data_IF_124841674950
#
_entry.id   IF_124841674950
#
_cell.length_a   1.000
_cell.length_b   1.000
_cell.length_c   1.000
_cell.angle_alpha   90.00
_cell.angle_beta   90.00
_cell.angle_gamma   90.00
#
_symmetry.space_group_name_H-M   'P 1'
#
loop_
_entity.id
_entity.type
_entity.pdbx_description
1 polymer ?
#
# COMPACT_ATOMS: atom_id res chain seq x y z
N UNK A 1 17.42 -13.87 32.69
CA UNK A 1 16.41 -13.29 33.68
C UNK A 1 15.33 -13.17 33.22
N UNK A 2 14.36 -14.03 34.16
CA UNK A 2 12.99 -13.36 34.16
C UNK A 2 12.32 -12.79 35.30
N UNK A 3 11.56 -11.84 35.18
CA UNK A 3 10.50 -11.32 35.31
C UNK A 3 8.96 -11.63 35.73
N UNK A 4 8.63 -11.62 36.64
CA UNK A 4 7.12 -12.74 36.58
C UNK A 4 6.27 -11.62 36.36
N UNK A 5 6.30 -10.42 37.12
CA UNK A 5 5.70 -9.22 36.87
C UNK A 5 5.59 -8.23 35.49
N UNK A 6 4.54 -7.31 35.28
CA UNK A 6 4.88 -6.77 33.88
C UNK A 6 5.15 -5.09 34.45
N UNK A 7 5.79 -4.25 33.22
CA UNK A 7 6.01 -2.87 34.29
C UNK A 7 5.05 -2.10 33.73
N UNK A 8 4.69 -1.20 34.58
CA UNK A 8 3.68 -0.15 34.73
C UNK A 8 4.50 1.17 34.96
N UNK A 9 4.46 2.32 34.27
CA UNK A 9 5.07 3.73 34.22
C UNK A 9 3.97 4.53 33.84
N UNK A 10 3.91 5.50 35.02
CA UNK A 10 3.27 6.73 34.89
C UNK A 10 4.29 8.08 35.04
N UNK A 11 5.29 7.38 35.13
CA UNK A 11 6.06 8.55 35.63
C UNK A 11 7.28 8.94 34.28
N UNK A 12 8.41 8.84 34.66
CA UNK A 12 9.49 9.10 33.98
C UNK A 12 10.25 8.23 34.01
N UNK A 13 10.69 7.60 32.56
CA UNK A 13 12.07 6.65 32.41
C UNK A 13 12.92 6.77 31.62
N UNK A 14 14.07 6.91 31.90
CA UNK A 14 14.94 7.69 30.72
C UNK A 14 16.70 7.28 31.16
N UNK A 15 17.22 7.34 30.10
CA UNK A 15 18.80 6.44 29.88
C UNK A 15 19.45 6.47 28.47
N UNK A 16 20.48 6.16 28.21
CA UNK A 16 20.46 5.87 27.03
C UNK A 16 19.69 5.26 26.09
N UNK A 17 19.25 4.20 26.55
CA UNK A 17 18.32 3.61 26.41
C UNK A 17 16.82 3.39 27.59
N UNK A 18 16.30 4.20 27.65
CA UNK A 18 14.74 3.58 28.31
C UNK A 18 14.44 2.66 29.29
N UNK A 19 14.29 1.48 28.42
CA UNK A 19 14.24 0.12 28.95
C UNK A 19 14.89 -0.83 27.92
N UNK A 20 15.66 -1.57 28.37
CA UNK A 20 16.27 -2.65 27.67
C UNK A 20 16.54 -4.16 27.98
N UNK A 21 15.26 -5.00 27.09
CA UNK A 21 15.57 -6.13 27.58
C UNK A 21 16.86 -6.63 26.49
N UNK A 22 17.23 -7.90 27.36
CA UNK A 22 18.67 -8.44 26.61
C UNK A 22 18.87 -9.45 27.01
N UNK A 23 20.04 -10.54 25.61
CA UNK A 23 20.31 -11.92 26.01
C UNK A 23 19.21 -12.82 26.56
N UNK A 24 17.85 -12.98 26.54
CA UNK A 24 17.50 -13.88 27.03
C UNK A 24 16.52 -14.01 28.30
N UNK A 25 17.00 -12.63 28.54
CA UNK A 25 15.29 -11.97 29.38
C UNK A 25 14.22 -12.43 29.15
N UNK A 26 13.16 -12.87 30.19
CA UNK A 26 11.86 -12.46 29.86
C UNK A 26 11.04 -11.79 30.83
N UNK A 27 10.11 -10.61 30.41
CA UNK A 27 9.43 -10.02 30.82
C UNK A 27 8.06 -10.66 30.52
N UNK A 28 7.14 -10.94 31.70
CA UNK A 28 6.26 -11.44 31.59
C UNK A 28 4.99 -11.16 31.77
N UNK A 29 4.70 -10.05 32.15
CA UNK A 29 3.35 -9.03 32.23
C UNK A 29 3.29 -7.96 31.31
N UNK A 30 4.06 -7.81 30.48
CA UNK A 30 4.13 -6.50 29.40
C UNK A 30 4.35 -5.48 30.05
N UNK A 31 4.76 -4.13 28.90
CA UNK A 31 4.71 -2.72 29.33
C UNK A 31 3.86 -2.18 29.56
N UNK A 32 3.21 -1.59 30.09
CA UNK A 32 2.41 -0.47 30.06
C UNK A 32 2.82 0.98 30.62
N UNK A 33 2.77 2.26 29.65
CA UNK A 33 3.53 3.35 29.44
C UNK A 33 2.18 4.38 29.49
N UNK A 34 1.83 5.06 31.05
CA UNK A 34 1.25 5.81 30.24
C UNK A 34 2.28 7.69 30.87
N UNK A 35 2.93 7.47 30.97
CA UNK A 35 3.89 8.56 31.10
C UNK A 35 5.52 8.83 30.07
N UNK A 36 6.62 9.40 30.72
CA UNK A 36 7.63 9.17 29.66
C UNK A 36 8.33 7.98 29.48
N UNK A 37 8.95 7.78 28.23
CA UNK A 37 10.12 6.63 28.50
C UNK A 37 10.70 7.13 27.04
N UNK A 38 12.22 7.35 27.85
CA UNK A 38 12.96 8.50 26.63
C UNK A 38 14.25 7.48 26.44
N UNK A 39 15.08 6.87 25.22
CA UNK A 39 16.16 6.61 25.16
C UNK A 39 16.75 7.79 24.66
N UNK A 40 18.05 8.11 25.14
CA UNK A 40 18.76 9.64 24.31
C UNK A 40 19.59 9.07 23.14
N UNK A 41 19.90 7.80 22.99
CA UNK A 41 20.89 7.16 22.02
C UNK A 41 20.37 6.31 21.23
N UNK A 42 19.66 5.28 21.81
CA UNK A 42 19.13 4.27 21.06
C UNK A 42 17.81 3.98 21.17
N UNK A 43 17.16 3.50 22.45
CA UNK A 43 15.60 3.50 21.92
C UNK A 43 15.36 3.24 23.39
N UNK A 44 13.66 3.88 23.21
CA UNK A 44 13.07 4.12 23.97
C UNK A 44 12.50 2.95 25.08
N UNK A 45 12.21 1.70 24.23
CA UNK A 45 12.20 0.59 24.51
C UNK A 45 12.82 -0.47 23.63
N UNK A 46 13.67 -1.27 24.08
CA UNK A 46 14.36 -1.88 23.31
C UNK A 46 14.55 -3.84 23.69
N UNK A 47 14.17 -4.30 22.98
CA UNK A 47 14.12 -5.61 23.42
C UNK A 47 15.12 -6.66 22.31
N UNK A 48 16.20 -7.09 22.67
CA UNK A 48 17.32 -7.63 22.03
C UNK A 48 17.48 -9.10 22.44
N UNK A 49 17.20 -10.36 21.75
CA UNK A 49 17.58 -11.76 21.42
C UNK A 49 16.21 -12.32 23.04
N UNK A 50 15.51 -11.82 23.23
CA UNK A 50 14.24 -11.62 24.17
C UNK A 50 12.88 -11.63 24.16
N UNK A 51 12.47 -12.01 25.69
CA UNK A 51 11.00 -12.02 25.34
C UNK A 51 10.17 -11.34 26.22
N UNK A 52 9.02 -10.62 25.64
CA UNK A 52 8.04 -9.70 25.88
C UNK A 52 6.66 -10.63 26.38
N UNK A 53 6.07 -11.11 27.13
CA UNK A 53 4.54 -11.81 27.22
C UNK A 53 4.17 -10.71 27.90
N UNK A 54 2.63 -10.70 27.21
CA UNK A 54 1.78 -9.72 27.28
C UNK A 54 2.07 -7.82 26.66
N UNK A 55 2.77 -8.28 26.02
CA UNK A 55 3.22 -6.94 24.91
C UNK A 55 3.44 -5.07 25.47
N UNK A 56 3.23 -4.08 24.52
CA UNK A 56 3.69 -2.81 25.05
C UNK A 56 2.33 -1.95 24.48
N UNK A 57 1.36 -1.59 25.66
CA UNK A 57 0.55 -0.76 25.66
C UNK A 57 1.03 0.60 26.01
N UNK A 58 1.18 1.87 25.31
CA UNK A 58 1.02 3.02 25.11
C UNK A 58 0.51 3.93 25.15
N UNK A 59 -0.19 4.73 26.27
CA UNK A 59 -1.07 5.84 26.35
C UNK A 59 -0.51 7.31 26.37
N UNK A 60 0.75 7.03 26.85
CA UNK A 60 1.94 8.46 27.37
C UNK A 60 3.02 8.45 25.87
N UNK A 61 4.04 8.68 26.38
CA UNK A 61 4.93 9.06 25.35
C UNK A 61 6.44 8.43 25.46
N UNK A 62 6.90 7.22 24.56
CA UNK A 62 7.95 6.73 23.90
C UNK A 62 8.84 7.15 23.03
N UNK A 63 9.61 7.36 23.36
CA UNK A 63 10.82 8.58 22.25
C UNK A 63 12.37 7.46 22.68
N UNK A 64 12.96 7.59 21.53
CA UNK A 64 14.03 7.40 21.16
C UNK A 64 15.09 7.79 20.12
N UNK A 65 16.43 7.83 20.50
CA UNK A 65 17.70 8.34 19.41
C UNK A 65 17.47 7.97 18.60
N UNK A 66 17.67 6.76 18.31
CA UNK A 66 17.64 6.06 17.15
C UNK A 66 16.12 5.22 16.82
N UNK A 67 15.52 5.23 17.94
CA UNK A 67 13.84 4.26 17.78
C UNK A 67 13.22 4.35 18.90
N UNK A 68 11.73 4.76 18.63
CA UNK A 68 10.95 4.99 19.28
C UNK A 68 10.65 3.33 20.37
N UNK A 69 10.61 2.36 19.71
CA UNK A 69 10.17 0.71 20.12
C UNK A 69 11.23 -0.04 18.76
N UNK A 70 12.34 -0.49 19.65
CA UNK A 70 12.86 -1.74 18.53
C UNK A 70 13.24 -3.01 19.09
N UNK A 71 12.78 -3.85 18.14
CA UNK A 71 12.60 -5.17 18.79
C UNK A 71 13.09 -6.49 17.75
N UNK A 72 14.32 -6.73 18.05
CA UNK A 72 15.27 -6.97 17.06
C UNK A 72 15.47 -9.29 18.08
N UNK A 73 15.46 -10.01 17.07
CA UNK A 73 15.61 -11.03 17.69
C UNK A 73 14.84 -11.65 18.72
N UNK A 74 13.60 -11.27 19.15
CA UNK A 74 12.99 -11.57 19.95
C UNK A 74 10.90 -11.41 19.53
N UNK A 75 10.72 -11.89 21.02
CA UNK A 75 9.51 -12.25 20.72
C UNK A 75 8.58 -11.30 21.56
N UNK A 76 7.34 -11.11 21.29
CA UNK A 76 6.46 -10.23 21.54
C UNK A 76 5.02 -10.83 21.67
N UNK A 77 4.64 -11.41 22.65
CA UNK A 77 2.88 -12.17 22.22
C UNK A 77 1.88 -11.74 22.57
N UNK A 78 1.88 -10.12 23.13
CA UNK A 78 0.83 -9.42 23.47
C UNK A 78 0.81 -8.37 22.02
N UNK A 79 1.47 -8.41 21.36
CA UNK A 79 1.39 -7.10 20.28
C UNK A 79 1.76 -5.91 20.69
N UNK A 80 2.01 -4.69 20.35
CA UNK A 80 1.74 -2.99 20.36
C UNK A 80 0.54 -2.78 20.53
N UNK A 81 -0.16 -1.89 21.46
CA UNK A 81 -0.98 -0.97 21.24
C UNK A 81 -0.75 0.47 21.65
N UNK A 82 -0.98 1.09 20.74
CA UNK A 82 -0.62 2.75 20.91
C UNK A 82 -1.65 3.74 20.57
N UNK A 83 -2.01 4.17 21.62
CA UNK A 83 -3.11 5.07 21.82
C UNK A 83 -2.02 7.02 22.09
N UNK A 84 -0.91 7.30 22.29
CA UNK A 84 -0.12 7.69 22.81
C UNK A 84 0.70 8.17 22.01
N UNK A 85 2.19 8.50 22.10
CA UNK A 85 2.91 8.86 20.91
C UNK A 85 4.15 8.29 21.20
N UNK A 86 4.86 7.39 20.12
CA UNK A 86 5.89 6.69 19.49
C UNK A 86 6.92 7.56 18.45
N UNK A 87 7.78 8.01 19.39
CA UNK A 87 8.66 8.50 17.64
C UNK A 87 10.65 8.47 18.35
N UNK A 88 10.97 8.83 17.25
CA UNK A 88 12.68 8.82 17.40
C UNK A 88 12.98 9.81 17.15
N UNK A 89 14.03 10.47 17.41
CA UNK A 89 14.63 11.93 17.39
C UNK A 89 15.06 12.46 16.28
N UNK A 90 15.76 11.52 14.85
CA UNK A 90 16.18 12.04 14.09
C UNK A 90 15.23 11.67 12.68
N UNK A 91 15.58 12.24 11.83
CA UNK A 91 14.84 12.02 10.35
C UNK A 91 15.17 10.51 9.66
N UNK A 92 16.58 9.79 9.85
CA UNK A 92 17.42 9.22 9.89
C UNK A 92 17.01 8.11 10.36
N UNK A 93 15.88 7.67 11.71
CA UNK A 93 15.05 6.76 12.12
C UNK A 93 13.99 6.32 11.82
N UNK A 94 13.57 5.22 12.77
CA UNK A 94 12.36 4.48 12.86
C UNK A 94 11.70 4.83 14.06
N UNK A 95 10.30 5.02 13.88
CA UNK A 95 9.80 4.70 15.18
C UNK A 95 9.11 3.68 15.64
N UNK A 96 8.62 2.79 15.35
CA UNK A 96 8.71 1.03 15.53
C UNK A 96 9.36 0.82 14.56
N UNK A 97 10.53 0.02 14.94
CA UNK A 97 11.08 -0.88 14.16
C UNK A 97 11.46 -2.64 14.74
N UNK A 98 10.42 -3.50 13.75
CA UNK A 98 10.82 -4.87 14.07
C UNK A 98 11.88 -5.75 13.46
N UNK A 99 12.62 -6.52 13.59
CA UNK A 99 13.52 -6.78 12.75
C UNK A 99 14.20 -8.20 12.99
N UNK A 100 15.13 -8.62 12.64
CA UNK A 100 16.03 -10.08 12.36
C UNK A 100 15.27 -11.39 12.79
N UNK A 101 14.26 -11.46 11.97
CA UNK A 101 13.42 -12.47 12.68
C UNK A 101 12.77 -12.56 13.83
N UNK A 102 12.37 -11.12 14.33
CA UNK A 102 11.84 -10.94 15.77
C UNK A 102 9.94 -11.50 15.66
N UNK A 103 9.17 -11.57 16.35
CA UNK A 103 8.24 -12.25 15.72
C UNK A 103 6.95 -11.44 16.59
N UNK A 104 5.88 -10.86 16.19
CA UNK A 104 4.35 -10.70 17.16
C UNK A 104 3.49 -11.19 16.60
N UNK A 105 2.98 -11.80 17.72
CA UNK A 105 1.86 -12.39 17.58
C UNK A 105 0.69 -12.12 17.72
N UNK A 106 0.32 -10.74 18.22
CA UNK A 106 -0.67 -9.91 17.96
C UNK A 106 -0.86 -8.66 17.07
N UNK A 107 -0.08 -8.22 16.45
CA UNK A 107 0.29 -6.98 15.46
C UNK A 107 0.51 -6.08 16.42
N UNK A 108 -0.01 -4.47 15.67
CA UNK A 108 0.46 -3.16 16.20
C UNK A 108 -1.13 -2.52 15.46
N UNK A 109 -1.72 -2.02 17.28
CA UNK A 109 -2.58 -1.10 16.63
C UNK A 109 -2.50 0.01 16.83
N UNK A 110 -2.70 0.78 16.18
CA UNK A 110 -2.59 2.61 16.32
C UNK A 110 -3.59 3.38 16.54
N UNK A 111 -4.26 4.23 17.79
CA UNK A 111 -4.74 5.21 17.71
C UNK A 111 -4.35 6.27 18.06
N UNK A 112 -2.63 6.95 18.71
CA UNK A 112 -2.22 7.85 18.36
C UNK A 112 -1.33 8.18 17.35
N UNK A 113 -0.20 8.37 17.62
CA UNK A 113 1.02 8.96 16.95
C UNK A 113 2.33 7.93 16.83
N UNK A 114 2.31 7.62 15.64
CA UNK A 114 3.94 7.17 15.27
C UNK A 114 5.11 7.93 14.45
N UNK A 115 5.58 8.33 14.40
CA UNK A 115 6.78 9.08 13.42
C UNK A 115 7.74 10.33 13.79
N UNK A 116 7.86 11.35 13.50
CA UNK A 116 9.16 12.03 13.44
C UNK A 116 10.41 11.04 13.01
N UNK A 117 10.46 10.49 11.97
CA UNK A 117 11.59 9.20 11.80
C UNK A 117 11.17 8.77 10.35
N UNK A 118 12.42 8.52 9.89
CA UNK A 118 12.54 8.03 8.44
C UNK A 118 10.96 7.40 8.09
N UNK A 119 11.03 6.07 9.16
CA UNK A 119 10.00 5.22 8.87
C UNK A 119 9.32 5.45 10.18
N UNK A 120 8.04 5.46 9.92
CA UNK A 120 6.93 5.43 11.04
C UNK A 120 6.92 3.85 11.42
N UNK A 121 6.91 3.05 10.44
CA UNK A 121 6.68 1.63 11.74
C UNK A 121 7.30 1.13 10.04
N UNK A 122 8.34 0.37 10.94
CA UNK A 122 9.29 -0.81 9.77
C UNK A 122 9.19 -2.28 10.25
N UNK A 123 8.92 -2.94 9.52
CA UNK A 123 9.27 -4.38 9.78
C UNK A 123 10.49 -4.63 8.34
N UNK A 124 11.46 -5.49 9.11
CA UNK A 124 12.75 -5.85 8.60
C UNK A 124 12.96 -7.68 8.90
N UNK A 125 12.67 -8.68 8.06
CA UNK A 125 13.09 -10.14 8.17
C UNK A 125 12.24 -9.93 9.62
N UNK A 126 11.11 -10.41 9.62
CA UNK A 126 10.15 -10.36 10.76
C UNK A 126 8.89 -11.09 10.32
N UNK A 127 8.03 -11.32 11.70
CA UNK A 127 7.06 -11.80 11.37
C UNK A 127 5.74 -11.24 12.05
N UNK A 128 4.51 -11.19 11.58
CA UNK A 128 3.69 -10.81 12.35
C UNK A 128 2.50 -11.05 12.28
N UNK A 129 1.72 -11.51 13.23
CA UNK A 129 0.52 -13.05 13.40
C UNK A 129 -0.58 -11.43 13.55
N UNK A 130 -1.19 -10.65 13.66
CA UNK A 130 -2.19 -9.89 14.05
C UNK A 130 -2.49 -8.56 12.97
N UNK A 131 -1.47 -8.24 11.88
CA UNK A 131 -1.62 -7.32 11.15
C UNK A 131 -0.95 -6.12 11.62
N UNK A 132 -1.17 -4.83 10.94
CA UNK A 132 -1.01 -3.51 11.12
C UNK A 132 -2.61 -2.78 11.00
N UNK A 133 -2.95 -2.58 12.49
CA UNK A 133 -4.21 -1.11 12.32
C UNK A 133 -3.54 0.08 12.51
N UNK A 134 -4.06 0.65 12.14
CA UNK A 134 -4.20 2.03 11.95
C UNK A 134 -5.77 2.57 12.46
N UNK A 135 -6.34 2.78 13.81
CA UNK A 135 -7.60 3.34 14.11
C UNK A 135 -7.69 4.71 12.97
N UNK A 136 -9.19 5.14 13.86
CA UNK A 136 -9.55 6.53 13.14
C UNK A 136 -8.83 7.18 14.17
N UNK A 137 -8.61 8.43 13.69
CA UNK A 137 -7.32 9.72 14.39
C UNK A 137 -5.86 8.94 14.37
N UNK A 138 -5.69 7.73 14.45
CA UNK A 138 -3.85 7.19 14.27
C UNK A 138 -3.30 7.72 12.87
N UNK A 139 -2.24 7.84 13.35
CA UNK A 139 -1.15 8.44 12.43
C UNK A 139 -0.13 7.97 12.53
N UNK A 140 0.50 7.49 11.20
CA UNK A 140 1.66 7.06 11.11
C UNK A 140 2.67 7.55 9.99
N UNK A 141 3.74 8.25 10.03
CA UNK A 141 4.43 8.78 9.47
C UNK A 141 5.74 8.68 9.65
N UNK A 142 6.05 8.98 8.11
CA UNK A 142 7.32 8.87 8.35
C UNK A 142 7.99 10.18 6.86
N UNK A 143 9.27 10.71 7.63
CA UNK A 143 9.93 12.07 7.50
C UNK A 143 10.97 11.58 6.60
N UNK A 144 11.66 13.43 5.98
CA UNK A 144 13.02 12.98 5.29
C UNK A 144 12.76 12.37 3.84
N UNK A 145 13.65 12.94 3.27
CA UNK A 145 13.56 12.56 1.75
C UNK A 145 13.31 11.50 1.35
N UNK A 146 13.48 10.15 1.71
CA UNK A 146 13.24 9.01 1.77
C UNK A 146 12.15 8.55 2.90
N UNK A 147 11.30 9.23 3.28
CA UNK A 147 10.38 8.76 4.10
C UNK A 147 9.45 7.54 3.96
N UNK A 148 9.10 7.24 4.81
CA UNK A 148 8.28 5.79 4.31
C UNK A 148 7.25 5.74 6.02
N UNK A 149 6.01 5.98 5.61
CA UNK A 149 4.55 6.02 6.39
C UNK A 149 4.76 4.70 7.25
N UNK A 150 4.35 3.29 6.60
CA UNK A 150 4.78 2.15 6.92
C UNK A 150 5.82 1.10 5.56
N UNK A 151 6.80 0.35 6.20
CA UNK A 151 7.85 -0.27 5.47
C UNK A 151 8.00 -1.63 5.89
N UNK A 152 7.33 -2.41 4.75
CA UNK A 152 7.55 -4.10 5.29
C UNK A 152 8.56 -4.63 4.19
N UNK A 153 9.65 -4.99 4.82
CA UNK A 153 10.88 -5.67 4.15
C UNK A 153 11.21 -7.27 4.43
N UNK A 154 11.18 -8.02 3.20
CA UNK A 154 11.62 -9.36 3.90
C UNK A 154 10.78 -10.06 4.90
N UNK A 155 9.66 -9.34 4.80
CA UNK A 155 8.77 -9.70 5.97
C UNK A 155 7.26 -10.28 5.92
N UNK A 156 6.74 -11.31 7.04
CA UNK A 156 5.44 -11.81 6.96
C UNK A 156 4.63 -11.14 7.56
N UNK A 157 3.52 -10.69 6.99
CA UNK A 157 2.49 -10.11 8.10
C UNK A 157 1.05 -10.42 7.22
N UNK A 158 0.78 -11.55 8.65
CA UNK A 158 -0.51 -12.13 9.01
C UNK A 158 -1.71 -10.97 8.68
N UNK A 159 -3.00 -11.58 8.26
CA UNK A 159 -3.77 -10.36 8.50
C UNK A 159 -4.15 -8.88 8.18
N UNK A 160 -2.75 -8.75 7.10
CA UNK A 160 -2.72 -7.52 6.64
C UNK A 160 -2.77 -6.48 7.51
N UNK A 161 -2.62 -5.33 6.36
CA UNK A 161 -2.94 -3.49 7.14
C UNK A 161 -4.42 -3.13 6.91
N UNK A 162 -4.74 -2.84 7.80
CA UNK A 162 -5.96 -1.79 7.78
C UNK A 162 -5.91 -0.25 8.53
N UNK A 163 -5.94 0.41 7.42
CA UNK A 163 -5.65 2.07 7.48
C UNK A 163 -7.51 2.60 7.31
N UNK A 164 -7.66 2.94 8.27
CA UNK A 164 -8.62 3.66 9.07
C UNK A 164 -8.32 5.56 9.48
N UNK A 165 -7.11 5.54 9.67
CA UNK A 165 -6.78 7.06 9.99
C UNK A 165 -6.00 7.22 8.80
N UNK A 166 -4.34 8.27 9.06
CA UNK A 166 -3.32 8.68 8.13
C UNK A 166 -2.12 7.77 8.15
N UNK A 167 -1.87 7.17 7.04
CA UNK A 167 -0.19 6.88 6.83
C UNK A 167 -0.26 7.51 5.78
N UNK A 168 1.55 8.07 6.15
CA UNK A 168 2.19 9.23 5.44
C UNK A 168 3.36 9.14 5.19
N UNK A 169 4.15 9.07 4.12
CA UNK A 169 5.72 9.33 3.30
C UNK A 169 5.90 9.90 2.85
N UNK A 170 6.95 10.43 3.19
CA UNK A 170 7.68 12.10 1.67
C UNK A 170 7.78 10.62 0.65
N UNK A 171 8.35 9.35 0.44
CA UNK A 171 8.40 8.94 -0.15
C UNK A 171 7.49 7.90 -0.76
N UNK A 172 7.14 7.11 0.03
CA UNK A 172 5.56 6.22 -0.04
C UNK A 172 4.57 6.11 1.32
N UNK A 173 3.24 5.93 1.04
CA UNK A 173 2.57 6.03 2.15
C UNK A 173 2.94 4.68 2.99
N UNK A 174 2.64 3.29 2.12
CA UNK A 174 2.92 1.80 2.42
C UNK A 174 3.98 1.65 1.35
N UNK A 175 5.20 0.85 1.73
CA UNK A 175 6.01 0.06 1.21
C UNK A 175 6.28 -1.22 1.35
N UNK A 176 5.94 -2.13 0.27
CA UNK A 176 6.29 -3.59 0.74
C UNK A 176 7.06 -4.05 -0.59
N UNK A 177 8.16 -5.00 0.54
CA UNK A 177 9.05 -5.52 -0.89
C UNK A 177 9.94 -6.48 0.18
N UNK A 178 9.47 -7.38 -1.00
CA UNK A 178 10.35 -8.84 -0.67
C UNK A 178 9.44 -9.19 0.38
N UNK A 179 8.23 -9.24 0.51
CA UNK A 179 7.76 -9.80 1.52
C UNK A 179 6.02 -10.30 1.21
N UNK A 180 5.03 -10.87 2.00
CA UNK A 180 3.80 -11.36 1.96
C UNK A 180 3.20 -10.93 3.16
N UNK A 181 2.18 -10.74 2.05
CA UNK A 181 0.64 -9.81 2.99
C UNK A 181 -0.28 -10.87 2.90
N UNK A 182 -1.15 -11.56 3.70
CA UNK A 182 -1.74 -12.69 3.73
C UNK A 182 -3.35 -11.61 3.64
N UNK A 183 -3.64 -10.86 4.30
CA UNK A 183 -4.68 -10.38 4.76
C UNK A 183 -5.07 -8.92 3.81
N UNK A 184 -4.26 -8.80 2.41
CA UNK A 184 -4.07 -7.50 1.88
C UNK A 184 -4.09 -6.40 2.42
N UNK A 185 -4.32 -5.03 1.53
CA UNK A 185 -4.30 -3.77 2.59
C UNK A 185 -6.11 -3.31 1.94
N UNK A 186 -6.51 -2.84 2.81
CA UNK A 186 -7.77 -2.44 3.26
C UNK A 186 -7.70 -1.01 3.89
N UNK A 187 -7.72 0.14 3.02
CA UNK A 187 -7.73 1.80 3.16
C UNK A 187 -9.31 2.42 3.39
N UNK A 188 -9.56 2.75 4.36
CA UNK A 188 -11.07 4.00 4.76
C UNK A 188 -10.66 5.24 5.24
N UNK A 189 -9.46 5.38 5.21
CA UNK A 189 -8.84 6.49 5.42
C UNK A 189 -8.11 7.57 4.31
N UNK A 190 -6.48 7.88 4.79
CA UNK A 190 -5.60 8.68 3.76
C UNK A 190 -4.28 7.41 3.93
N UNK A 191 -3.87 7.30 2.93
CA UNK A 191 -2.84 6.78 2.57
C UNK A 191 -2.13 7.71 1.24
N UNK A 192 -1.04 8.37 1.74
CA UNK A 192 -0.43 9.55 1.04
C UNK A 192 1.31 9.09 1.23
N UNK A 193 1.64 9.31 -0.14
CA UNK A 193 3.46 9.50 -0.24
C UNK A 193 3.66 10.34 -1.53
N UNK A 194 4.66 10.82 -1.17
CA UNK A 194 5.54 11.88 -1.84
C UNK A 194 5.70 11.52 -3.27
N UNK A 195 6.02 10.29 -2.98
CA UNK A 195 6.17 9.56 -4.89
C UNK A 195 5.27 8.51 -4.63
N UNK A 196 4.38 7.69 -4.12
CA UNK A 196 3.60 6.68 -3.87
C UNK A 196 2.60 6.73 -3.19
N UNK A 197 1.71 6.29 -2.71
CA UNK A 197 0.95 6.05 -2.06
C UNK A 197 1.03 4.80 -1.50
N UNK A 198 0.60 3.64 -2.30
CA UNK A 198 1.05 2.07 -2.11
C UNK A 198 2.02 1.75 -3.18
N UNK A 199 3.15 0.95 -2.64
CA UNK A 199 3.89 0.71 -3.66
C UNK A 199 4.28 -0.90 -2.94
N UNK A 200 4.24 -1.74 -4.08
CA UNK A 200 4.64 -3.07 -4.05
C UNK A 200 5.59 -3.71 -5.03
N UNK A 201 5.95 -4.02 -4.09
CA UNK A 201 7.69 -4.29 -4.90
C UNK A 201 8.23 -5.78 -4.79
N UNK A 202 8.08 -7.12 -5.66
CA UNK A 202 9.08 -8.02 -5.83
C UNK A 202 7.77 -9.19 -4.36
N UNK A 203 6.57 -8.44 -3.78
CA UNK A 203 5.90 -9.16 -3.18
C UNK A 203 4.84 -9.95 -3.47
N UNK A 204 3.94 -10.51 -2.01
CA UNK A 204 2.59 -11.47 -2.78
C UNK A 204 1.66 -10.54 -1.83
N UNK A 205 0.55 -10.25 -2.41
CA UNK A 205 -0.38 -9.94 -1.53
C UNK A 205 -1.88 -10.90 -1.95
N UNK A 206 -2.30 -11.56 -0.92
CA UNK A 206 -3.38 -12.66 -1.14
C UNK A 206 -4.69 -11.85 -0.75
N UNK A 207 -4.73 -10.68 0.29
CA UNK A 207 -6.18 -10.12 0.30
C UNK A 207 -6.16 -9.20 -0.58
N UNK A 208 -5.40 -8.54 -1.95
CA UNK A 208 -5.91 -7.39 -2.71
C UNK A 208 -5.37 -5.97 -2.40
N UNK A 209 -6.39 -5.37 -2.48
CA UNK A 209 -5.94 -3.87 -1.93
C UNK A 209 -7.42 -2.89 -2.32
N UNK A 210 -8.37 -3.38 -1.27
CA UNK A 210 -9.47 -2.48 -0.68
C UNK A 210 -9.81 -0.70 -0.50
N UNK A 211 -9.97 -0.05 -1.24
CA UNK A 211 -9.81 1.45 -0.72
C UNK A 211 -11.12 1.95 -1.30
N UNK A 212 -12.00 2.79 -0.04
CA UNK A 212 -13.15 3.60 0.40
C UNK A 212 -12.39 4.77 0.60
N UNK A 213 -11.41 5.35 1.36
CA UNK A 213 -10.53 6.62 1.91
C UNK A 213 -9.75 6.96 0.22
N UNK A 214 -8.59 7.59 0.61
CA UNK A 214 -7.92 7.95 -0.53
C UNK A 214 -6.30 7.33 -0.38
N UNK A 215 -6.10 7.32 -1.52
CA UNK A 215 -4.92 6.77 -1.63
C UNK A 215 -3.85 7.53 -3.02
N UNK A 216 -2.89 8.54 -2.37
CA UNK A 216 -2.63 9.82 -3.21
C UNK A 216 -0.98 9.62 -3.53
N UNK A 217 -0.17 10.16 -4.75
CA UNK A 217 0.76 10.15 -4.75
C UNK A 217 1.61 10.39 -5.70
N UNK A 218 2.64 11.02 -6.73
CA UNK A 218 2.64 10.86 -7.70
C UNK A 218 2.10 9.56 -8.98
N UNK A 219 2.30 8.46 -8.09
CA UNK A 219 1.97 7.15 -8.29
C UNK A 219 1.13 6.83 -7.24
N UNK A 220 -0.32 6.75 -7.48
CA UNK A 220 -1.44 6.31 -6.58
C UNK A 220 -0.73 4.87 -5.88
N UNK A 221 -1.00 3.63 -6.62
CA UNK A 221 -0.98 2.38 -6.27
C UNK A 221 0.21 2.08 -7.66
N UNK A 222 1.33 1.58 -7.23
CA UNK A 222 2.26 1.00 -7.94
C UNK A 222 2.80 -0.80 -7.43
N UNK A 223 2.66 -1.64 -8.36
CA UNK A 223 2.53 -2.65 -8.43
C UNK A 223 3.95 -2.67 -9.59
N UNK A 224 5.24 -3.79 -9.11
CA UNK A 224 6.45 -3.55 -9.78
C UNK A 224 6.95 -5.04 -9.53
N UNK A 225 8.09 -5.01 -10.50
CA UNK A 225 9.49 -6.10 -10.14
C UNK A 225 8.77 -7.59 -9.97
N UNK A 226 7.47 -8.44 -10.73
CA UNK A 226 7.60 -9.38 -10.60
C UNK A 226 6.07 -9.89 -9.25
N UNK A 227 5.93 -8.38 -8.69
CA UNK A 227 4.95 -8.46 -7.64
C UNK A 227 4.06 -9.29 -7.91
N UNK A 228 2.92 -10.02 -6.99
CA UNK A 228 1.15 -10.48 -7.47
C UNK A 228 0.66 -10.01 -6.71
N UNK A 229 -0.64 -9.64 -6.92
CA UNK A 229 -1.75 -9.84 -5.83
C UNK A 229 -3.00 -11.11 -6.53
N UNK A 230 -3.49 -11.30 -5.44
CA UNK A 230 -4.54 -12.29 -5.72
C UNK A 230 -6.03 -12.01 -5.72
N UNK A 231 -5.88 -10.74 -4.65
CA UNK A 231 -7.39 -10.34 -4.28
C UNK A 231 -8.10 -9.20 -5.14
N UNK A 232 -7.42 -8.89 -6.39
CA UNK A 232 -7.23 -8.07 -6.78
C UNK A 232 -7.68 -6.22 -6.38
N UNK A 233 -8.01 -5.50 -7.06
CA UNK A 233 -8.05 -4.12 -6.81
C UNK A 233 -9.47 -3.70 -6.86
N UNK A 234 -10.12 -2.84 -5.39
CA UNK A 234 -11.39 -2.71 -5.26
C UNK A 234 -11.28 -1.07 -5.04
N UNK A 235 -12.09 -0.52 -5.90
CA UNK A 235 -11.78 1.00 -5.40
C UNK A 235 -13.17 1.79 -5.00
N UNK A 236 -13.99 2.23 -4.64
CA UNK A 236 -15.02 2.73 -4.04
C UNK A 236 -14.99 4.36 -3.81
N UNK A 237 -13.69 4.41 -3.57
CA UNK A 237 -12.97 6.32 -2.98
C UNK A 237 -12.02 6.93 -4.27
N UNK A 238 -11.17 7.45 -3.67
CA UNK A 238 -9.86 7.95 -4.86
C UNK A 238 -8.85 7.52 -4.69
N UNK A 239 -8.13 6.59 -5.89
CA UNK A 239 -6.60 6.50 -6.23
C UNK A 239 -6.03 7.59 -6.68
N UNK A 240 -5.37 8.27 -6.30
CA UNK A 240 -4.71 9.60 -7.60
C UNK A 240 -3.20 9.67 -7.22
N UNK A 241 -2.66 9.74 -9.03
CA UNK A 241 -1.76 9.89 -9.30
C UNK A 241 -1.61 11.27 -9.83
N UNK A 242 -0.21 11.97 -9.04
CA UNK A 242 -0.13 13.55 -9.46
C UNK A 242 0.50 13.87 -10.22
N UNK A 243 1.53 12.95 -11.19
CA UNK A 243 2.26 13.17 -12.05
C UNK A 243 2.39 11.89 -12.77
N UNK A 244 2.23 10.78 -12.50
CA UNK A 244 2.16 9.40 -13.38
C UNK A 244 0.54 8.92 -13.58
N UNK A 245 0.27 8.00 -12.32
CA UNK A 245 -0.67 7.25 -13.21
C UNK A 245 -1.84 6.78 -11.83
N UNK A 246 -2.89 6.99 -11.65
CA UNK A 246 -3.72 6.24 -10.69
C UNK A 246 -2.59 5.23 -10.09
N UNK A 247 -3.04 4.06 -11.35
CA UNK A 247 -2.90 2.43 -10.71
C UNK A 247 -1.56 2.63 -11.97
N UNK A 248 -0.48 1.98 -11.57
CA UNK A 248 0.23 1.84 -12.47
C UNK A 248 0.97 0.09 -12.36
N UNK A 249 0.96 -1.01 -13.09
CA UNK A 249 1.49 -2.22 -13.47
C UNK A 249 2.76 -2.39 -14.29
N UNK A 250 3.65 -2.87 -13.57
CA UNK A 250 5.02 -3.34 -14.56
C UNK A 250 5.35 -4.20 -14.20
N UNK A 251 5.78 -4.99 -14.93
CA UNK A 251 6.37 -6.46 -14.77
C UNK A 251 5.49 -7.37 -13.34
N UNK A 252 4.29 -7.28 -13.48
CA UNK A 252 3.43 -7.63 -12.36
C UNK A 252 2.22 -8.15 -12.43
N UNK A 253 1.77 -9.77 -11.57
CA UNK A 253 0.33 -10.16 -11.92
C UNK A 253 -0.59 -9.76 -11.21
N UNK A 254 -1.75 -9.61 -11.46
CA UNK A 254 -3.22 -9.13 -10.61
C UNK A 254 -3.94 -9.77 -10.97
N UNK A 255 -4.42 -10.79 -10.10
CA UNK A 255 -5.90 -11.94 -10.34
C UNK A 255 -6.89 -10.93 -9.17
N UNK A 256 -8.23 -11.65 -9.74
CA UNK A 256 -9.28 -10.71 -9.12
C UNK A 256 -9.71 -9.27 -9.55
N UNK A 257 -8.85 -8.99 -11.00
CA UNK A 257 -9.41 -7.88 -11.33
C UNK A 257 -9.53 -6.36 -11.10
N UNK A 258 -9.94 -5.32 -11.42
CA UNK A 258 -9.32 -4.14 -11.22
C UNK A 258 -11.45 -3.91 -10.67
N UNK A 259 -11.80 -3.46 -9.57
CA UNK A 259 -13.38 -3.17 -9.37
C UNK A 259 -13.12 -1.76 -8.93
N UNK A 260 -14.08 -0.61 -9.85
CA UNK A 260 -13.85 0.72 -9.41
C UNK A 260 -15.24 1.41 -9.88
N UNK A 261 -15.76 2.08 -8.34
CA UNK A 261 -17.04 2.36 -8.82
C UNK A 261 -16.50 3.75 -7.98
N UNK A 262 -15.18 4.00 -7.75
CA UNK A 262 -15.17 5.42 -7.31
C UNK A 262 -14.13 6.38 -8.27
N UNK A 263 -12.83 6.85 -8.14
CA UNK A 263 -12.45 7.97 -8.55
C UNK A 263 -10.44 7.19 -8.98
N UNK A 264 -10.43 6.56 -10.43
CA UNK A 264 -8.79 6.67 -10.62
C UNK A 264 -7.67 7.51 -11.38
N UNK A 265 -7.57 8.26 -11.13
CA UNK A 265 -6.71 9.49 -11.31
C UNK A 265 -6.01 9.41 -11.70
N UNK A 266 -4.92 9.55 -12.93
CA UNK A 266 -3.88 10.24 -12.99
C UNK A 266 -3.57 11.19 -14.09
N UNK A 267 -2.19 12.44 -13.53
CA UNK A 267 -1.62 12.96 -14.44
C UNK A 267 -1.13 12.53 -16.06
N UNK A 268 -0.83 11.46 -16.01
CA UNK A 268 -0.92 11.16 -17.33
C UNK A 268 -1.97 9.81 -17.81
N UNK A 269 -1.81 8.82 -16.96
CA UNK A 269 -2.98 7.89 -17.22
C UNK A 269 -3.75 7.78 -15.87
N UNK A 270 -5.38 6.94 -15.70
CA UNK A 270 -5.79 6.86 -14.97
C UNK A 270 -5.38 5.67 -14.27
N UNK A 271 -5.24 4.62 -15.14
CA UNK A 271 -4.84 3.28 -15.06
C UNK A 271 -3.80 2.87 -16.16
N UNK A 272 -2.53 2.14 -16.22
CA UNK A 272 -1.42 2.13 -16.81
C UNK A 272 -0.65 0.32 -16.73
N UNK A 273 -1.26 -0.48 -17.61
CA UNK A 273 -0.57 -1.84 -17.30
C UNK A 273 0.90 -1.72 -18.76
N UNK A 274 2.07 -2.41 -18.00
CA UNK A 274 2.62 -2.43 -19.14
C UNK A 274 3.87 -3.49 -18.89
N UNK A 275 4.95 -3.71 -19.76
CA UNK A 275 5.72 -4.33 -19.62
C UNK A 275 5.83 -5.78 -19.39
N UNK A 276 5.43 -6.78 -19.91
CA UNK A 276 4.35 -7.73 -19.48
C UNK A 276 3.87 -8.22 -18.25
N UNK A 277 3.00 -7.57 -17.85
CA UNK A 277 2.71 -7.92 -16.65
C UNK A 277 0.88 -8.37 -17.21
N UNK A 278 0.23 -9.16 -16.21
CA UNK A 278 -1.09 -9.95 -16.49
C UNK A 278 -1.98 -9.53 -15.44
N UNK A 279 -3.14 -9.21 -16.20
CA UNK A 279 -4.35 -9.25 -15.09
C UNK A 279 -5.60 -10.11 -15.43
N UNK A 280 -5.43 -10.97 -14.67
CA UNK A 280 -6.91 -12.00 -14.51
C UNK A 280 -7.98 -11.83 -13.76
N UNK A 281 -9.46 -11.55 -14.36
CA UNK A 281 -10.22 -10.52 -13.88
C UNK A 281 -11.03 -9.62 -13.98
N UNK A 282 -10.41 -9.15 -15.24
CA UNK A 282 -10.61 -8.11 -16.23
C UNK A 282 -11.23 -6.93 -15.50
N UNK A 283 -11.30 -5.45 -15.93
CA UNK A 283 -11.87 -4.57 -15.43
C UNK A 283 -12.86 -3.87 -15.91
N UNK A 284 -13.66 -3.89 -14.13
CA UNK A 284 -14.94 -3.13 -14.82
C UNK A 284 -15.16 -1.30 -13.78
N UNK A 285 -15.29 -0.91 -14.68
CA UNK A 285 -15.61 0.20 -14.20
C UNK A 285 -16.87 0.56 -14.35
N UNK A 286 -17.78 0.83 -13.18
CA UNK A 286 -18.55 1.82 -12.47
C UNK A 286 -18.73 3.58 -12.20
N UNK A 287 -17.01 4.32 -11.99
CA UNK A 287 -16.99 5.43 -11.39
C UNK A 287 -16.40 6.16 -12.31
N UNK A 288 -15.44 6.49 -12.14
CA UNK A 288 -14.48 7.69 -12.81
C UNK A 288 -13.29 6.75 -13.13
N UNK A 289 -12.20 6.49 -14.40
CA UNK A 289 -11.13 6.52 -14.90
C UNK A 289 -10.94 7.51 -15.44
N UNK A 290 -9.77 8.19 -15.26
CA UNK A 290 -9.38 9.45 -15.98
C UNK A 290 -7.76 9.53 -15.91
N UNK A 291 -7.29 9.59 -17.49
CA UNK A 291 -5.95 10.15 -17.63
C UNK A 291 -5.96 11.78 -18.08
N UNK A 292 -4.50 12.52 -17.56
CA UNK A 292 -4.95 14.20 -17.77
C UNK A 292 -4.20 14.26 -18.95
N UNK A 293 -3.46 13.52 -19.60
CA UNK A 293 -2.35 13.92 -20.47
C UNK A 293 -2.42 12.47 -21.60
N UNK A 294 -2.39 11.25 -21.50
CA UNK A 294 -2.72 10.36 -21.92
C UNK A 294 -3.78 9.17 -22.00
N UNK A 295 -4.09 8.53 -21.08
CA UNK A 295 -5.19 7.60 -21.13
C UNK A 295 -5.98 7.19 -20.36
N UNK A 296 -7.02 7.07 -20.34
CA UNK A 296 -8.18 6.67 -19.54
C UNK A 296 -7.01 5.11 -18.84
N UNK A 297 -7.18 4.01 -20.02
CA UNK A 297 -6.33 3.15 -19.48
C UNK A 297 -5.50 2.96 -20.83
N UNK A 298 -4.45 2.65 -20.42
CA UNK A 298 -3.18 1.96 -20.87
C UNK A 298 -2.61 0.57 -21.38
N UNK A 299 -2.85 0.30 -22.32
CA UNK A 299 -2.22 -1.39 -22.13
C UNK A 299 -1.15 -1.05 -23.00
N UNK A 300 0.10 -1.69 -22.68
CA UNK A 300 1.01 -1.99 -23.14
C UNK A 300 2.15 -2.90 -23.41
N UNK A 301 2.06 -3.87 -24.05
CA UNK A 301 2.78 -5.61 -24.34
C UNK A 301 2.80 -6.56 -23.20
N UNK A 302 1.33 -6.54 -22.41
CA UNK A 302 0.89 -6.95 -21.49
C UNK A 302 -0.74 -7.72 -21.69
N UNK A 303 -1.24 -8.20 -20.92
CA UNK A 303 -2.48 -9.30 -21.26
C UNK A 303 -3.16 -9.23 -20.30
N UNK A 304 -4.12 -9.10 -20.44
CA UNK A 304 -5.60 -9.22 -19.99
C UNK A 304 -6.28 -9.77 -20.03
N UNK A 305 -6.80 -10.85 -19.37
CA UNK A 305 -7.20 -12.83 -19.32
C UNK A 305 -8.62 -12.54 -19.63
N UNK A 306 -9.55 -11.32 -18.96
CA UNK A 306 -10.70 -11.14 -19.20
C UNK A 306 -10.97 -9.78 -19.51
N UNK A 307 -12.25 -9.09 -19.79
CA UNK A 307 -13.11 -8.13 -20.89
C UNK A 307 -12.76 -6.71 -19.88
N UNK A 308 -12.78 -5.66 -20.70
CA UNK A 308 -13.33 -4.62 -19.87
C UNK A 308 -14.70 -4.14 -20.30
N UNK A 309 -15.20 -3.92 -18.73
CA UNK A 309 -16.76 -3.48 -18.69
C UNK A 309 -16.80 -2.11 -18.13
N UNK A 310 -17.51 -1.26 -19.26
CA UNK A 310 -17.79 0.33 -18.82
C UNK A 310 -18.95 0.40 -18.62
N UNK A 311 -19.40 0.82 -17.49
CA UNK A 311 -21.12 1.55 -17.28
C UNK A 311 -20.95 2.54 -16.58
N UNK A 312 -19.77 3.11 -16.43
CA UNK A 312 -19.05 4.68 -15.84
C UNK A 312 -18.14 5.66 -17.14
N UNK A 313 -17.22 6.10 -16.53
CA UNK A 313 -16.65 6.76 -17.43
C UNK A 313 -15.05 6.74 -17.40
N UNK A 314 -14.34 6.60 -19.05
CA UNK A 314 -12.98 6.34 -19.08
C UNK A 314 -12.92 7.82 -19.63
N UNK A 315 -12.04 8.53 -19.47
CA UNK A 315 -11.49 9.39 -20.23
C UNK A 315 -9.66 9.46 -19.96
N UNK A 316 -9.69 10.31 -21.43
CA UNK A 316 -8.20 10.51 -21.81
C UNK A 316 -8.28 11.62 -22.36
N UNK A 317 -6.63 12.55 -22.06
CA UNK A 317 -6.46 13.28 -22.95
C UNK A 317 -6.60 12.87 -24.93
N UNK A 318 -5.10 11.97 -24.56
CA UNK A 318 -5.29 11.04 -26.19
C UNK A 318 -6.04 10.12 -26.82
N UNK A 319 -6.18 9.20 -25.73
CA UNK A 319 -7.21 7.92 -26.07
C UNK A 319 -7.88 7.63 -24.20
N UNK A 320 -9.07 7.05 -24.80
CA UNK A 320 -9.80 6.80 -23.91
C UNK A 320 -9.13 5.44 -23.60
N UNK A 321 -8.97 4.23 -24.14
CA UNK A 321 -8.93 3.01 -23.98
C UNK A 321 -7.56 2.57 -25.04
N UNK A 322 -6.47 2.65 -24.72
CA UNK A 322 -5.42 2.36 -25.59
C UNK A 322 -5.19 0.64 -25.19
N UNK A 323 -5.04 -0.30 -26.51
CA UNK A 323 -4.04 -1.30 -26.34
C UNK A 323 -3.40 -1.35 -27.80
N UNK A 324 -1.91 -1.32 -27.00
CA UNK A 324 -0.49 -0.98 -27.88
C UNK A 324 0.31 -2.22 -27.66
N UNK A 325 1.26 -2.26 -28.45
CA UNK A 325 2.47 -2.80 -28.16
C UNK A 325 2.78 -4.32 -27.91
N UNK A 326 2.22 -5.07 -28.88
CA UNK A 326 1.56 -6.54 -28.69
C UNK A 326 0.74 -6.54 -27.45
N UNK A 327 0.24 -5.78 -27.01
CA UNK A 327 -0.86 -6.02 -26.23
C UNK A 327 -1.70 -7.46 -26.25
N UNK A 328 -2.63 -8.65 -25.06
CA UNK A 328 -3.51 -9.34 -25.30
C UNK A 328 -4.48 -8.83 -24.68
N UNK A 329 -6.19 -8.44 -25.13
CA UNK A 329 -7.32 -8.43 -24.52
C UNK A 329 -8.41 -9.41 -24.68
N UNK A 330 -7.98 -10.53 -23.97
CA UNK A 330 -9.13 -11.49 -24.05
C UNK A 330 -10.67 -11.36 -22.95
N UNK A 331 -11.91 -11.40 -23.67
CA UNK A 331 -12.98 -11.45 -23.64
C UNK A 331 -13.48 -9.96 -23.81
N UNK A 332 -13.00 -9.21 -24.85
CA UNK A 332 -13.44 -7.94 -25.29
C UNK A 332 -13.58 -7.21 -24.66
N UNK A 333 -14.52 -5.61 -24.92
CA UNK A 333 -14.69 -4.66 -24.62
C UNK A 333 -16.37 -4.24 -24.62
N UNK A 334 -16.37 -4.48 -23.70
CA UNK A 334 -18.35 -4.11 -23.15
C UNK A 334 -18.22 -2.54 -22.72
N UNK A 335 -19.13 -1.66 -23.39
CA UNK A 335 -19.28 -0.52 -23.43
C UNK A 335 -20.83 -0.03 -22.84
N UNK A 336 -20.89 0.48 -21.94
CA UNK A 336 -22.25 0.57 -21.81
C UNK A 336 -22.35 2.13 -20.88
N UNK A 337 -20.97 2.79 -20.57
CA UNK A 337 -21.23 4.13 -20.23
C UNK A 337 -20.58 4.80 -21.16
N UNK A 338 -19.41 6.00 -20.93
CA UNK A 338 -19.49 6.37 -21.67
C UNK A 338 -17.61 6.13 -21.63
N UNK A 339 -16.85 6.26 -22.61
CA UNK A 339 -15.51 6.37 -22.99
C UNK A 339 -15.09 7.23 -24.08
N UNK A 340 -13.94 8.12 -23.86
CA UNK A 340 -13.99 9.55 -24.27
C UNK A 340 -12.39 9.75 -24.23
N UNK A 341 -12.04 10.43 -25.37
CA UNK A 341 -10.79 11.09 -25.56
C UNK A 341 -10.83 12.38 -26.55
N UNK A 342 -10.05 13.19 -25.45
CA UNK A 342 -10.07 14.79 -26.28
C UNK A 342 -9.26 14.76 -27.17
N UNK A 343 -8.40 14.16 -27.64
CA UNK A 343 -7.37 14.87 -29.16
C UNK A 343 -8.02 13.69 -29.97
N UNK A 344 -7.55 12.02 -29.62
CA UNK A 344 -7.74 11.05 -30.48
C UNK A 344 -8.60 10.03 -30.49
N UNK A 345 -8.78 8.67 -30.00
CA UNK A 345 -9.97 7.31 -30.24
C UNK A 345 -9.90 7.14 -28.89
N UNK A 346 -11.26 7.15 -28.96
CA UNK A 346 -12.27 7.27 -27.46
C UNK A 346 -11.87 5.46 -27.55
N UNK A 347 -11.33 4.58 -28.41
CA UNK A 347 -11.05 3.12 -27.90
C UNK A 347 -9.67 2.80 -29.18
N UNK A 348 -8.33 2.78 -29.01
CA UNK A 348 -7.24 2.25 -29.76
C UNK A 348 -6.83 0.60 -29.66
N UNK A 349 -6.72 -0.12 -30.72
CA UNK A 349 -6.07 -1.29 -31.22
C UNK A 349 -5.38 -1.12 -31.84
N UNK A 350 -3.49 -1.29 -31.31
CA UNK A 350 -2.49 -0.71 -32.42
C UNK A 350 -1.42 -1.91 -32.18
N UNK A 351 -1.29 -2.61 -33.52
CA UNK A 351 -0.16 -3.88 -33.52
C UNK A 351 -0.64 -4.70 -31.99
N UNK A 352 -1.92 -5.21 -31.69
CA UNK A 352 -2.20 -5.93 -30.30
C UNK A 352 -3.48 -6.82 -31.20
N UNK A 353 -3.86 -7.51 -29.96
CA UNK A 353 -4.87 -8.71 -30.18
C UNK A 353 -5.80 -8.19 -29.35
N UNK A 354 -7.05 -8.11 -29.85
CA UNK A 354 -8.57 -8.51 -29.16
C UNK A 354 -9.29 -9.42 -29.58
N UNK A 355 -9.82 -10.63 -28.43
CA UNK A 355 -10.25 -11.43 -28.89
C UNK A 355 -12.13 -11.11 -27.68
N UNK A 356 -13.22 -11.57 -28.26
CA UNK A 356 -14.22 -11.25 -27.89
C UNK A 356 -15.24 -9.98 -28.06
N UNK A 357 -14.26 -9.32 -29.06
CA UNK A 357 -14.87 -8.21 -29.87
C UNK A 357 -15.53 -6.97 -28.92
N UNK A 358 -16.04 -5.62 -29.42
CA UNK A 358 -16.52 -4.75 -29.12
C UNK A 358 -18.01 -4.68 -28.79
N UNK A 359 -18.50 -4.59 -27.83
CA UNK A 359 -19.90 -4.14 -28.08
C UNK A 359 -20.31 -2.86 -26.90
N UNK A 360 -20.85 -1.75 -27.78
CA UNK A 360 -20.86 -0.32 -27.35
C UNK A 360 -22.74 -0.68 -27.26
N UNK A 361 -23.22 -0.01 -26.35
CA UNK A 361 -24.35 0.39 -26.10
C UNK A 361 -24.67 1.93 -25.45
N UNK A 362 -23.55 2.26 -24.91
CA UNK A 362 -23.21 3.86 -24.23
C UNK A 362 -22.39 4.56 -25.68
N UNK A 363 -21.75 5.14 -25.29
CA UNK A 363 -21.02 6.08 -25.90
C UNK A 363 -19.37 6.14 -25.74
N UNK A 364 -18.63 6.30 -27.31
CA UNK A 364 -17.69 5.98 -27.76
C UNK A 364 -17.44 7.68 -28.18
N UNK A 365 -16.50 8.27 -27.55
CA UNK A 365 -16.21 9.62 -28.53
C UNK A 365 -14.72 10.00 -28.21
N UNK A 366 -14.45 9.90 -29.88
CA UNK A 366 -12.71 10.46 -29.78
C UNK A 366 -12.66 12.07 -30.30
N UNK A 367 -12.01 12.72 -29.90
CA UNK A 367 -11.55 13.69 -31.03
C UNK A 367 -11.06 13.98 -32.41
N UNK A 368 -10.52 12.69 -32.93
CA UNK A 368 -10.49 12.21 -34.18
C UNK A 368 -10.90 10.65 -34.50
N UNK A 369 -11.08 9.80 -33.77
CA UNK A 369 -12.20 8.80 -34.09
C UNK A 369 -12.80 7.94 -33.26
N UNK A 370 -13.61 7.60 -32.99
CA UNK A 370 -14.64 6.90 -32.33
C UNK A 370 -13.88 5.39 -31.86
N UNK A 371 -13.42 4.58 -32.61
CA UNK A 371 -13.05 3.76 -32.87
C UNK A 371 -11.72 3.18 -33.80
N UNK A 372 -10.22 3.41 -33.22
CA UNK A 372 -9.27 3.10 -34.45
C UNK A 372 -8.55 1.37 -34.49
N UNK A 373 -8.17 0.91 -35.86
CA UNK A 373 -7.40 -0.16 -35.53
C UNK A 373 -6.34 -0.18 -36.03
N UNK A 374 -4.99 -0.16 -36.16
CA UNK A 374 -3.87 0.36 -36.55
C UNK A 374 -3.18 -1.42 -36.45
N UNK A 375 -3.15 -2.27 -37.33
CA UNK A 375 -2.47 -3.49 -37.65
C UNK A 375 -2.81 -4.25 -36.30
N UNK A 376 -4.51 -4.33 -36.14
CA UNK A 376 -4.65 -5.19 -34.68
C UNK A 376 -5.10 -6.07 -35.31
N UNK A 377 -4.95 -7.08 -34.42
CA UNK A 377 -5.84 -8.70 -34.61
C UNK A 377 -6.96 -8.91 -33.78
N UNK A 378 -8.01 -8.83 -34.76
CA UNK A 378 -9.23 -8.97 -33.80
C UNK A 378 -10.08 -10.45 -34.04
N UNK A 379 -10.22 -10.77 -33.05
CA UNK A 379 -11.23 -12.42 -33.03
C UNK A 379 -12.22 -12.35 -32.30
N UNK A 380 -13.64 -12.74 -32.90
CA UNK A 380 -15.29 -12.56 -32.67
C UNK A 380 -15.30 -13.53 -31.85
#
# INVERSE_FOLDING_TARGET
STVSGGLANSGSISGLTGIYLNSGSTLSGGITNTGFISGTSVAGIYLNASALDGGITNAGSISGGNNGINVNQSTLTGGINNSGTITASSVSNIGINIKSSSVLTQGINNSGFIGQSKIGLGLSGATLSGGIVNQSGGQISGVGKLGLGISVLNSLVNDGILNLGSVSGVNSGIYVNQSTLTGGINNSGLISGGNIGIHVNQSFLTGGITNTGTISGKTGIYLNAGSSLSGGITNAGLISGTSVAGLLMVLSSLSGGINNTGTISGASSGIKISSSSILTGGIANLGLIQGDTLYGIGVFGSTLSEGITNAGTITGLEDGLALESGSTLLGGINNSGLIIATTDKAVLVSHSELSGGITNTGSLVGGSTGLGFDNAQLFG
#
